data_IF_067828048280
#
_entry.id   IF_067828048280
#
_cell.length_a   1.000
_cell.length_b   1.000
_cell.length_c   1.000
_cell.angle_alpha   90.00
_cell.angle_beta   90.00
_cell.angle_gamma   90.00
#
_symmetry.space_group_name_H-M   'P 1'
#
loop_
_entity.id
_entity.type
_entity.pdbx_description
1 polymer ?
#
# COMPACT_ATOMS: atom_id res chain seq x y z
N UNK A 1 0.44 -16.25 9.46
CA UNK A 1 -0.30 -16.22 10.47
C UNK A 1 0.45 -15.97 11.60
N UNK A 2 0.16 -14.55 12.19
CA UNK A 2 1.01 -14.27 13.60
C UNK A 2 0.43 -15.30 14.90
N UNK A 3 1.17 -15.11 15.77
CA UNK A 3 0.87 -15.99 17.04
C UNK A 3 -0.46 -15.30 16.93
N UNK A 4 -0.72 -13.68 17.52
CA UNK A 4 -1.25 -12.74 18.23
C UNK A 4 -2.50 -12.94 16.80
N UNK A 5 -2.82 -13.62 15.87
CA UNK A 5 -3.57 -14.16 14.94
C UNK A 5 -4.09 -15.26 15.60
N UNK A 6 -3.13 -16.13 15.88
CA UNK A 6 -3.70 -17.40 15.93
C UNK A 6 -4.91 -17.17 17.72
N UNK A 7 -3.99 -16.74 18.62
CA UNK A 7 -4.70 -16.41 20.18
C UNK A 7 -6.71 -15.60 19.62
N UNK A 8 -6.38 -14.72 18.71
CA UNK A 8 -7.74 -14.05 18.34
C UNK A 8 -8.33 -15.36 17.73
N UNK A 9 -8.46 -16.19 17.10
CA UNK A 9 -8.91 -16.82 16.17
C UNK A 9 -9.87 -17.96 17.56
N UNK A 10 -8.64 -18.24 18.22
CA UNK A 10 -9.39 -19.38 19.34
C UNK A 10 -10.29 -18.79 20.32
N UNK A 11 -9.40 -17.29 20.91
CA UNK A 11 -10.45 -16.33 21.79
C UNK A 11 -11.73 -16.48 21.59
N UNK A 12 -11.86 -15.76 19.92
CA UNK A 12 -13.55 -15.72 19.59
C UNK A 12 -14.38 -16.99 19.26
N UNK A 13 -13.42 -18.27 19.00
CA UNK A 13 -13.67 -19.19 19.32
C UNK A 13 -14.61 -19.81 20.31
N UNK A 14 -13.88 -19.90 21.29
CA UNK A 14 -14.16 -19.95 22.73
C UNK A 14 -15.25 -19.13 23.37
N UNK A 15 -15.26 -17.87 22.93
CA UNK A 15 -15.80 -16.93 23.53
C UNK A 15 -17.35 -16.43 22.98
N UNK A 16 -17.27 -16.84 21.78
CA UNK A 16 -18.41 -17.59 20.83
C UNK A 16 -18.99 -15.58 19.82
N UNK A 17 -17.90 -14.93 20.46
CA UNK A 17 -18.46 -13.15 19.97
C UNK A 17 -16.75 -12.45 18.98
N UNK A 18 -17.18 -13.03 17.74
CA UNK A 18 -16.63 -12.56 16.47
C UNK A 18 -16.27 -11.00 16.43
N UNK A 19 -15.53 -10.95 15.20
CA UNK A 19 -15.37 -9.42 14.87
C UNK A 19 -16.84 -8.75 14.24
N UNK A 20 -17.03 -7.50 14.76
CA UNK A 20 -18.12 -6.91 13.52
C UNK A 20 -18.01 -6.62 11.90
N UNK A 21 -18.73 -6.59 11.32
CA UNK A 21 -19.24 -6.00 9.78
C UNK A 21 -17.67 -5.44 9.50
N UNK A 22 -17.67 -4.05 9.99
CA UNK A 22 -16.83 -3.46 9.43
C UNK A 22 -14.88 -4.03 9.27
N UNK A 23 -14.98 -4.44 11.17
CA UNK A 23 -13.19 -5.01 10.78
C UNK A 23 -13.36 -6.48 10.42
N UNK A 24 -14.25 -7.04 10.23
CA UNK A 24 -13.33 -8.05 9.07
C UNK A 24 -13.55 -7.52 7.48
N UNK A 25 -14.65 -6.63 6.58
CA UNK A 25 -14.10 -6.08 5.97
C UNK A 25 -12.68 -5.19 5.53
N UNK A 26 -12.47 -4.68 6.77
CA UNK A 26 -10.74 -3.73 6.68
C UNK A 26 -9.77 -4.84 6.62
N UNK A 27 -10.35 -6.21 7.25
CA UNK A 27 -9.02 -6.96 7.43
C UNK A 27 -9.10 -7.64 5.99
N UNK A 28 -10.26 -7.78 5.49
CA UNK A 28 -10.14 -8.35 3.92
C UNK A 28 -9.73 -7.61 2.91
N UNK A 29 -9.75 -6.28 3.11
CA UNK A 29 -9.45 -5.61 1.94
C UNK A 29 -7.55 -5.66 2.29
N UNK A 30 -7.05 -5.28 3.44
CA UNK A 30 -5.91 -5.68 3.85
C UNK A 30 -5.23 -6.78 2.97
N UNK A 31 -5.94 -8.16 2.96
CA UNK A 31 -5.68 -9.12 2.92
C UNK A 31 -5.17 -8.91 1.36
N UNK A 32 -6.29 -8.59 0.72
CA UNK A 32 -6.11 -8.21 -0.67
C UNK A 32 -4.74 -7.12 -1.17
N UNK A 33 -4.89 -6.20 -0.74
CA UNK A 33 -3.86 -5.49 -0.57
C UNK A 33 -2.40 -6.14 -1.01
N UNK A 34 -1.90 -6.96 0.27
CA UNK A 34 -0.60 -8.02 0.26
C UNK A 34 -0.81 -8.83 -0.69
N UNK A 35 -1.59 -9.17 -1.01
CA UNK A 35 -1.88 -10.12 -2.19
C UNK A 35 -1.80 -9.72 -3.41
N UNK A 36 -2.45 -8.81 -3.58
CA UNK A 36 -1.51 -8.18 -5.27
C UNK A 36 -0.68 -7.54 -4.92
N UNK A 37 0.31 -6.88 -3.94
CA UNK A 37 1.60 -6.57 -3.61
C UNK A 37 2.41 -7.51 -3.83
N UNK A 38 2.44 -8.73 -3.14
CA UNK A 38 2.79 -9.96 -3.13
C UNK A 38 3.07 -10.18 -4.74
N UNK A 39 1.71 -10.15 -5.76
CA UNK A 39 2.00 -11.03 -7.10
C UNK A 39 2.71 -10.07 -8.18
N UNK A 40 2.57 -8.38 -7.56
CA UNK A 40 3.74 -7.28 -8.77
C UNK A 40 4.64 -8.13 -8.37
N UNK A 41 4.79 -8.17 -9.76
CA UNK A 41 6.02 -8.24 -10.33
C UNK A 41 7.24 -7.03 -10.05
N UNK A 42 8.77 -6.89 -9.51
CA UNK A 42 9.37 -5.97 -8.79
C UNK A 42 9.81 -4.61 -9.51
N UNK A 43 9.34 -4.65 -11.27
CA UNK A 43 9.69 -4.23 -12.26
C UNK A 43 8.84 -2.63 -12.61
N UNK A 44 7.14 -2.94 -11.80
CA UNK A 44 6.25 -2.13 -11.57
C UNK A 44 5.30 -2.30 -11.49
N UNK A 45 5.25 -1.13 -10.11
CA UNK A 45 4.34 -0.69 -9.63
C UNK A 45 3.04 -0.10 -10.26
N UNK A 46 2.22 -0.49 -9.77
CA UNK A 46 0.43 -0.63 -10.42
C UNK A 46 0.12 0.84 -10.97
N UNK A 47 0.71 1.98 -10.63
CA UNK A 47 0.87 3.11 -11.15
C UNK A 47 1.25 4.08 -11.96
N UNK A 48 2.94 3.39 -12.35
CA UNK A 48 3.55 3.93 -13.18
C UNK A 48 4.45 4.98 -12.83
N UNK A 49 4.92 4.61 -11.58
CA UNK A 49 4.83 6.31 -10.77
C UNK A 49 6.76 5.99 -11.61
N UNK A 50 7.08 5.28 -11.25
CA UNK A 50 8.88 4.94 -11.32
C UNK A 50 8.83 5.67 -13.21
N UNK A 51 8.13 5.15 -14.22
CA UNK A 51 8.15 5.47 -15.58
C UNK A 51 7.68 7.18 -15.78
N UNK A 52 7.27 7.74 -14.98
CA UNK A 52 6.27 8.59 -15.07
C UNK A 52 6.82 9.80 -14.14
N UNK A 53 7.85 9.44 -13.55
CA UNK A 53 9.25 10.02 -12.79
C UNK A 53 10.54 10.09 -13.54
N UNK A 54 10.34 9.19 -14.17
CA UNK A 54 11.85 9.24 -15.59
C UNK A 54 11.21 10.32 -16.53
N UNK A 55 9.82 10.34 -16.80
CA UNK A 55 9.23 11.18 -17.97
C UNK A 55 9.76 12.63 -17.74
N UNK A 56 8.85 12.73 -16.60
CA UNK A 56 9.33 14.03 -15.73
C UNK A 56 10.46 14.80 -15.76
N UNK A 57 11.73 13.48 -15.16
CA UNK A 57 13.01 14.34 -15.18
C UNK A 57 13.83 14.42 -16.62
N UNK A 58 13.17 13.65 -17.36
CA UNK A 58 13.47 13.77 -19.11
C UNK A 58 12.91 15.38 -19.68
N UNK A 59 11.81 15.32 -19.09
CA UNK A 59 11.31 16.99 -19.35
C UNK A 59 11.87 17.95 -18.70
N UNK A 60 11.86 17.82 -17.50
CA UNK A 60 12.52 19.08 -16.74
C UNK A 60 14.28 18.88 -17.18
N UNK A 61 14.86 17.99 -17.88
CA UNK A 61 15.94 18.01 -17.76
C UNK A 61 16.93 17.96 -16.48
N UNK A 62 16.38 17.63 -15.59
CA UNK A 62 16.91 17.84 -13.98
C UNK A 62 16.62 16.52 -13.38
N UNK A 63 17.98 16.17 -12.58
CA UNK A 63 17.82 14.47 -12.10
C UNK A 63 16.83 14.46 -10.87
N UNK A 64 16.22 15.37 -10.53
CA UNK A 64 15.24 15.20 -9.78
C UNK A 64 14.15 15.84 -9.56
N UNK A 65 13.05 15.06 -8.69
CA UNK A 65 11.75 15.40 -9.10
C UNK A 65 11.19 16.03 -7.44
N UNK A 66 10.60 17.19 -7.44
CA UNK A 66 9.95 17.30 -6.27
C UNK A 66 8.47 17.23 -6.11
N UNK A 67 8.16 16.37 -5.07
CA UNK A 67 6.45 15.32 -4.96
C UNK A 67 5.72 16.26 -3.91
N UNK A 68 6.52 17.40 -3.48
CA UNK A 68 5.41 18.15 -2.79
C UNK A 68 5.92 19.29 -2.46
N UNK A 69 5.48 20.20 -1.91
CA UNK A 69 5.77 22.06 -1.37
C UNK A 69 5.56 22.82 -2.79
N UNK A 70 5.43 23.98 -2.45
CA UNK A 70 5.61 25.34 -3.70
C UNK A 70 6.39 25.58 -3.98
N UNK A 71 7.16 24.73 -5.20
CA UNK A 71 8.22 25.99 -6.15
C UNK A 71 7.62 27.18 -6.44
N UNK A 72 8.44 28.06 -6.00
CA UNK A 72 8.48 29.85 -6.38
C UNK A 72 9.47 29.30 -7.27
N UNK A 73 8.99 29.44 -8.72
CA UNK A 73 10.11 29.41 -9.99
C UNK A 73 10.86 30.94 -9.68
N UNK A 74 12.28 30.74 -9.52
CA UNK A 74 12.98 31.99 -8.96
C UNK A 74 14.61 31.61 -8.89
N UNK A 75 15.35 31.56 -9.96
CA UNK A 75 15.83 32.68 -10.77
C UNK A 75 16.20 32.49 -12.02
#
# INVERSE_FOLDING_TARGET
MTPKEAFRKLSHKFHGKGPGKMKQEKRMKQYEEELKLKQMKASDTPLLSMEKMRETQAKLNAPYIVLSGQIKPGY
#
